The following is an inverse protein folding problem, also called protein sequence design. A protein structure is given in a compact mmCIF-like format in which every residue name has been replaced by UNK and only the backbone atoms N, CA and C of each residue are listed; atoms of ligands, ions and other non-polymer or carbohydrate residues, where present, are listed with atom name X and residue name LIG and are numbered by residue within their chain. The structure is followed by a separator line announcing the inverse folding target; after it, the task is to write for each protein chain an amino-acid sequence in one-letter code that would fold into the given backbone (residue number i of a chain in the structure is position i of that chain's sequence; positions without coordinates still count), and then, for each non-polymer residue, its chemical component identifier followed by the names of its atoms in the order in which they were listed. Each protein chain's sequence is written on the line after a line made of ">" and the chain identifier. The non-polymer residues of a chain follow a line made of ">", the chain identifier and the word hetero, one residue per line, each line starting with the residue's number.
data_IF_044161216482
#
_entry.id   IF_044161216482
#
_cell.length_a   1.000
_cell.length_b   1.000
_cell.length_c   1.000
_cell.angle_alpha   90.00
_cell.angle_beta   90.00
_cell.angle_gamma   90.00
#
_symmetry.space_group_name_H-M   'P 1'
#
loop_
_entity.id
_entity.type
_entity.pdbx_description
1 polymer ?
#
# COMPACT_ATOMS: atom_id res chain seq x y z
N UNK A 1 35.53 -12.06 27.90
CA UNK A 1 35.19 -11.88 26.45
C UNK A 1 33.60 -11.77 26.29
N UNK A 2 32.85 -10.47 26.79
CA UNK A 2 31.56 -10.41 26.79
C UNK A 2 31.15 -10.33 25.19
N UNK A 3 30.45 -11.41 24.48
CA UNK A 3 30.07 -11.56 23.20
C UNK A 3 28.81 -10.87 23.06
N UNK A 4 28.94 -9.82 22.47
CA UNK A 4 27.56 -8.82 22.13
C UNK A 4 26.24 -9.78 21.89
N UNK A 5 25.53 -9.40 23.01
CA UNK A 5 24.10 -10.04 22.91
C UNK A 5 23.81 -9.65 21.00
N UNK A 6 23.59 -11.01 20.30
CA UNK A 6 22.51 -10.69 19.28
C UNK A 6 21.76 -9.88 18.92
N UNK A 7 21.80 -9.13 18.24
CA UNK A 7 20.70 -7.95 18.38
C UNK A 7 19.43 -8.39 17.65
N UNK A 8 19.68 -9.57 16.96
CA UNK A 8 18.41 -10.44 16.09
C UNK A 8 17.90 -11.13 17.29
N UNK A 9 18.48 -11.87 18.32
CA UNK A 9 17.59 -12.19 19.60
C UNK A 9 16.60 -11.49 19.84
N UNK A 10 15.62 -12.32 20.03
CA UNK A 10 13.92 -11.47 19.92
C UNK A 10 13.52 -10.89 19.09
N UNK A 11 13.66 -10.91 18.04
CA UNK A 11 13.36 -10.12 16.74
C UNK A 11 11.82 -10.48 16.00
N UNK A 12 12.04 -11.79 16.57
CA UNK A 12 10.09 -12.19 16.41
C UNK A 12 9.26 -12.03 17.23
N UNK A 13 9.46 -11.73 18.17
CA UNK A 13 8.41 -11.35 19.19
C UNK A 13 8.42 -9.54 19.20
N UNK A 14 6.74 -9.17 19.22
CA UNK A 14 6.51 -8.03 18.96
C UNK A 14 6.66 -7.54 20.72
N UNK A 15 7.37 -5.77 20.75
CA UNK A 15 7.28 -5.49 21.95
C UNK A 15 5.47 -5.15 22.44
N UNK A 16 5.64 -4.49 23.54
CA UNK A 16 4.36 -4.52 24.43
C UNK A 16 3.97 -2.90 23.66
N UNK A 17 4.70 -1.90 23.60
CA UNK A 17 3.96 -0.74 22.32
C UNK A 17 3.74 -1.44 20.99
N UNK A 18 4.34 -2.22 20.28
CA UNK A 18 3.65 -2.86 19.39
C UNK A 18 2.35 -3.74 19.06
N UNK A 19 2.76 -4.68 19.99
CA UNK A 19 1.14 -4.84 20.46
C UNK A 19 -0.10 -4.43 20.51
N UNK A 20 0.34 -3.09 21.32
CA UNK A 20 -0.73 -2.33 21.64
C UNK A 20 -1.40 -1.71 20.39
N UNK A 21 -0.29 -1.07 19.96
CA UNK A 21 -0.31 -0.35 17.83
C UNK A 21 -1.53 -1.31 16.98
N UNK A 22 -0.95 -2.77 17.06
CA UNK A 22 -1.59 -3.56 16.43
C UNK A 22 -2.99 -3.86 16.63
N UNK A 23 -3.54 -3.79 18.43
CA UNK A 23 -4.72 -4.08 19.26
C UNK A 23 -5.40 -2.93 18.75
N UNK A 24 -4.64 -2.00 18.94
CA UNK A 24 -5.51 -0.69 18.78
C UNK A 24 -6.01 -0.52 17.04
N UNK A 25 -5.34 -0.90 15.88
CA UNK A 25 -5.68 -0.96 14.59
C UNK A 25 -6.40 -2.46 14.23
N UNK A 26 -6.64 -2.92 15.00
CA UNK A 26 -7.78 -4.46 14.79
C UNK A 26 -8.71 -3.88 15.34
N UNK A 27 -8.64 -3.44 16.65
CA UNK A 27 -10.16 -3.05 17.38
C UNK A 27 -10.72 -2.17 16.44
N UNK A 28 -10.18 -0.95 15.77
CA UNK A 28 -10.95 -0.21 14.60
C UNK A 28 -11.25 -0.96 13.36
N UNK A 29 -10.11 -1.40 13.12
CA UNK A 29 -10.73 -2.77 11.47
C UNK A 29 -11.79 -3.38 12.12
N UNK A 30 -12.22 -3.88 13.41
CA UNK A 30 -13.25 -4.73 13.36
C UNK A 30 -14.53 -3.77 13.98
N UNK A 31 -14.73 -2.80 14.41
CA UNK A 31 -15.50 -2.44 14.80
C UNK A 31 -16.10 -0.69 13.16
N UNK A 32 -15.28 -0.63 12.80
CA UNK A 32 -15.64 0.69 11.77
C UNK A 32 -15.63 0.16 10.49
N UNK A 33 -14.68 -1.08 10.12
CA UNK A 33 -14.13 -1.76 8.91
C UNK A 33 -14.90 -2.46 8.44
N UNK A 34 -14.95 -3.74 9.05
CA UNK A 34 -15.51 -4.92 8.76
C UNK A 34 -16.92 -5.48 8.46
N UNK A 35 -17.64 -4.63 9.29
CA UNK A 35 -18.86 -4.34 9.19
C UNK A 35 -19.32 -4.12 8.29
N UNK A 36 -18.98 -2.82 7.13
CA UNK A 36 -19.25 -2.74 5.59
C UNK A 36 -18.44 -2.58 4.61
N UNK A 37 -17.15 -3.57 4.90
CA UNK A 37 -16.34 -4.06 3.91
C UNK A 37 -17.26 -4.29 2.61
N UNK A 38 -17.93 -4.88 3.02
CA UNK A 38 -18.79 -6.24 1.51
C UNK A 38 -20.17 -4.89 0.97
N UNK A 39 -20.63 -3.94 1.83
CA UNK A 39 -21.43 -2.91 1.10
C UNK A 39 -20.57 -1.76 0.54
N UNK A 40 -19.76 -1.75 1.12
CA UNK A 40 -18.86 -1.11 0.32
C UNK A 40 -18.12 -1.10 -1.13
N UNK A 41 -17.63 -2.34 -0.94
CA UNK A 41 -17.23 -3.41 -2.12
C UNK A 41 -18.77 -3.29 -3.06
N UNK A 42 -19.82 -3.79 -2.41
CA UNK A 42 -20.77 -4.05 -3.64
C UNK A 42 -20.86 -2.45 -4.23
N UNK A 43 -21.58 -1.99 -3.46
CA UNK A 43 -21.52 -0.26 -3.99
C UNK A 43 -20.35 1.11 -4.51
N UNK A 44 -19.50 0.04 -4.98
CA UNK A 44 -18.39 1.10 -5.47
C UNK A 44 -18.34 2.13 -4.40
N UNK A 45 -18.28 1.95 -3.02
CA UNK A 45 -18.47 3.28 -2.11
C UNK A 45 -16.79 3.66 -1.41
N UNK A 46 -16.46 4.70 -1.70
CA UNK A 46 -15.52 5.35 -1.01
C UNK A 46 -15.57 5.87 0.52
N UNK A 47 -15.00 5.27 1.47
CA UNK A 47 -15.70 5.78 2.78
C UNK A 47 -14.31 6.76 3.17
N UNK A 48 -14.77 7.76 2.66
CA UNK A 48 -13.85 9.03 3.02
C UNK A 48 -14.09 9.34 4.30
N UNK A 49 -15.19 9.30 4.70
CA UNK A 49 -15.75 9.58 6.51
C UNK A 49 -14.94 8.83 7.39
N UNK A 50 -14.97 7.35 7.07
CA UNK A 50 -14.23 6.12 8.05
C UNK A 50 -12.78 6.55 7.85
N UNK A 51 -12.61 6.60 6.19
CA UNK A 51 -10.55 6.59 6.05
C UNK A 51 -10.20 8.21 7.12
N UNK A 52 -11.17 9.22 7.44
CA UNK A 52 -10.47 10.37 8.13
C UNK A 52 -10.43 10.34 9.63
N UNK A 53 -11.67 9.12 10.25
CA UNK A 53 -11.27 8.57 11.43
C UNK A 53 -10.00 8.07 11.78
N UNK A 54 -8.82 7.51 10.91
CA UNK A 54 -8.08 7.04 11.07
C UNK A 54 -6.83 7.94 11.62
N UNK A 55 -7.34 9.11 10.96
CA UNK A 55 -6.11 10.22 11.81
C UNK A 55 -6.14 10.31 12.81
N UNK A 56 -7.73 10.33 13.77
CA UNK A 56 -7.73 10.48 15.64
C UNK A 56 -6.75 9.07 16.24
N UNK A 57 -6.12 8.20 15.42
CA UNK A 57 -5.43 7.36 15.74
C UNK A 57 -4.02 7.41 15.35
N UNK A 58 -3.57 8.25 14.86
CA UNK A 58 -2.16 8.38 14.17
C UNK A 58 -1.81 7.88 12.95
N UNK A 59 -2.76 7.12 12.42
CA UNK A 59 -2.48 6.19 11.17
C UNK A 59 -2.61 7.05 9.83
N UNK A 60 -2.94 8.76 9.99
CA UNK A 60 -2.55 9.50 8.46
C UNK A 60 -1.13 9.80 8.47
N UNK A 61 -0.65 9.52 9.56
CA UNK A 61 1.17 10.05 9.17
C UNK A 61 2.05 8.79 10.26
N UNK A 62 1.95 7.56 9.81
CA UNK A 62 2.40 6.62 10.71
C UNK A 62 4.10 6.72 11.01
N UNK A 63 4.90 6.90 10.11
CA UNK A 63 5.88 7.29 9.48
C UNK A 63 6.70 8.64 9.18
N UNK A 64 5.77 9.51 9.44
CA UNK A 64 6.00 11.28 9.50
C UNK A 64 6.38 11.70 11.30
N UNK A 65 7.47 12.93 10.38
CA UNK A 65 7.95 12.74 12.19
C UNK A 65 6.64 14.02 12.44
N UNK A 66 7.42 13.54 14.12
CA UNK A 66 5.96 13.97 14.89
C UNK A 66 5.76 15.94 15.13
N UNK A 67 6.73 16.35 14.61
CA UNK A 67 7.11 17.85 14.32
C UNK A 67 5.75 18.40 13.71
N UNK A 68 5.34 17.69 12.77
CA UNK A 68 4.52 17.77 12.33
C UNK A 68 3.21 17.39 12.33
N UNK A 69 2.82 16.94 13.30
CA UNK A 69 1.72 16.01 13.98
C UNK A 69 1.62 14.13 13.56
N UNK A 70 2.90 14.10 13.29
CA UNK A 70 2.73 12.76 12.56
C UNK A 70 3.33 11.69 13.90
N UNK A 71 3.09 10.35 13.73
CA UNK A 71 3.45 9.55 15.26
C UNK A 71 4.54 8.96 15.06
N UNK A 72 5.62 9.42 14.08
CA UNK A 72 7.37 9.52 14.55
C UNK A 72 7.36 7.45 14.26
N UNK A 73 6.26 6.87 14.09
CA UNK A 73 6.41 5.72 14.22
C UNK A 73 7.77 4.83 12.80
N UNK A 74 8.10 3.34 13.12
CA UNK A 74 8.94 2.69 12.40
C UNK A 74 8.10 2.17 11.38
N UNK A 75 8.79 1.61 10.38
CA UNK A 75 8.40 0.81 8.80
C UNK A 75 7.34 -0.75 9.82
N UNK A 76 8.77 -0.99 10.38
CA UNK A 76 7.83 -2.51 11.27
C UNK A 76 6.42 -2.27 11.51
N UNK A 77 6.13 -0.99 12.85
CA UNK A 77 5.20 -0.62 13.24
C UNK A 77 3.77 -0.58 12.43
N UNK A 78 4.13 0.39 10.83
CA UNK A 78 3.35 0.46 10.08
C UNK A 78 2.59 -0.40 9.46
N UNK A 79 3.84 -1.64 9.44
CA UNK A 79 3.27 -2.97 8.88
C UNK A 79 2.07 -3.99 9.66
N UNK A 80 2.70 -3.60 10.99
CA UNK A 80 1.50 -3.87 12.30
C UNK A 80 0.03 -3.72 11.80
N UNK A 81 0.24 -2.23 11.86
CA UNK A 81 -0.84 -1.91 11.07
C UNK A 81 -2.01 -1.61 9.62
N UNK A 82 -1.46 -2.00 9.14
CA UNK A 82 -1.80 -2.14 7.45
C UNK A 82 -1.93 -3.43 7.55
N UNK A 83 -1.36 -4.81 8.21
CA UNK A 83 -1.86 -5.72 8.44
C UNK A 83 -2.99 -6.27 9.19
N UNK A 84 -3.43 -5.04 10.09
CA UNK A 84 -4.41 -5.58 11.05
C UNK A 84 -6.14 -4.71 10.34
N UNK A 85 -5.48 -3.80 9.70
CA UNK A 85 -6.36 -2.76 8.86
C UNK A 85 -6.87 -3.59 8.03
N UNK A 86 -6.19 -4.56 7.78
CA UNK A 86 -6.25 -5.62 6.22
C UNK A 86 -6.99 -6.66 6.44
N UNK A 87 -6.98 -7.03 7.72
CA UNK A 87 -8.23 -8.01 8.12
C UNK A 87 -9.28 -7.84 8.07
N UNK A 88 -9.77 -6.55 7.96
CA UNK A 88 -11.35 -6.71 7.64
C UNK A 88 -11.31 -5.64 5.92
N UNK A 89 -10.62 -4.92 5.65
CA UNK A 89 -10.63 -5.02 4.46
C UNK A 89 -9.23 -4.21 3.78
N UNK A 90 -9.02 -5.42 2.72
CA UNK A 90 -7.15 -4.60 1.63
C UNK A 90 -7.08 -3.49 1.08
N UNK A 91 -8.53 -3.52 0.36
CA UNK A 91 -8.67 -2.17 -0.37
C UNK A 91 -8.39 -1.16 0.45
N UNK A 92 -9.27 -1.19 1.73
CA UNK A 92 -9.57 0.26 2.67
C UNK A 92 -7.77 0.05 3.12
N UNK A 93 -6.98 -0.80 3.95
CA UNK A 93 -5.88 -0.71 4.50
C UNK A 93 -5.20 -0.18 3.26
N UNK A 94 -4.67 -0.56 2.39
CA UNK A 94 -4.09 0.05 0.91
C UNK A 94 -4.23 1.68 0.44
N UNK A 95 -6.07 1.75 0.76
CA UNK A 95 -5.57 3.17 0.33
C UNK A 95 -4.86 4.00 1.72
N UNK A 96 -4.82 3.69 2.84
CA UNK A 96 -3.99 4.58 4.06
C UNK A 96 -2.72 4.18 4.06
N UNK A 97 -2.47 3.14 3.48
CA UNK A 97 -1.11 2.71 2.74
C UNK A 97 -0.50 4.00 1.70
N UNK A 98 -1.26 4.08 0.90
CA UNK A 98 -0.58 5.55 -0.42
C UNK A 98 -0.78 6.48 0.20
N UNK A 99 -1.82 6.70 0.91
CA UNK A 99 -1.90 8.45 1.87
C UNK A 99 -0.55 8.51 2.44
N UNK A 100 -0.12 7.53 3.49
CA UNK A 100 1.16 7.44 4.10
C UNK A 100 2.01 7.70 3.32
N UNK A 101 2.65 6.96 2.22
CA UNK A 101 3.73 6.83 1.01
C UNK A 101 3.77 8.66 0.59
N UNK A 102 2.75 9.41 0.53
CA UNK A 102 2.37 10.33 -0.24
C UNK A 102 2.74 11.49 0.70
N UNK A 103 2.66 11.61 1.93
CA UNK A 103 2.37 12.32 3.53
C UNK A 103 4.79 12.14 4.03
N UNK A 104 4.98 10.85 3.94
CA UNK A 104 6.13 10.94 3.80
C UNK A 104 6.99 11.07 2.94
N UNK A 105 6.95 11.33 1.49
CA UNK A 105 7.52 12.01 0.69
C UNK A 105 7.66 13.38 0.89
N UNK A 106 6.67 13.49 1.33
CA UNK A 106 6.28 15.29 1.59
C UNK A 106 7.61 15.68 2.69
N UNK A 107 7.28 14.84 3.86
CA UNK A 107 8.26 14.67 5.16
C UNK A 107 10.03 14.93 4.44
N UNK A 108 10.06 13.98 3.71
CA UNK A 108 11.08 13.41 3.75
C UNK A 108 12.14 14.30 2.74
N UNK A 109 10.98 14.84 1.75
CA UNK A 109 12.18 15.63 0.79
C UNK A 109 11.56 17.08 0.24
N UNK A 110 10.64 17.30 1.38
CA UNK A 110 10.07 18.57 1.09
C UNK A 110 11.09 19.62 1.96
N UNK A 111 10.65 21.18 1.67
CA UNK A 111 11.28 21.83 2.75
C UNK A 111 10.50 22.10 3.69
N UNK A 112 10.58 22.99 4.72
CA UNK A 112 10.24 23.14 5.99
C UNK A 112 8.85 24.05 5.61
N UNK A 113 8.85 24.98 4.89
CA UNK A 113 7.47 25.53 4.51
C UNK A 113 6.45 24.57 3.84
N UNK A 114 7.34 23.71 2.86
CA UNK A 114 6.10 22.74 1.86
C UNK A 114 5.77 21.72 3.32
N UNK A 115 6.25 21.45 4.57
CA UNK A 115 6.01 20.16 5.49
C UNK A 115 5.14 21.23 6.36
N UNK A 116 5.13 22.30 6.59
CA UNK A 116 4.06 23.28 7.51
C UNK A 116 3.29 23.38 6.59
N UNK A 117 3.13 23.66 5.45
CA UNK A 117 1.23 23.48 4.92
C UNK A 117 0.87 22.39 4.82
N UNK A 118 1.57 21.39 4.54
CA UNK A 118 0.61 20.45 4.04
C UNK A 118 0.41 18.90 4.95
N UNK A 119 1.96 18.63 5.36
CA UNK A 119 1.94 17.60 6.64
C UNK A 119 1.27 17.63 7.69
N UNK A 120 0.55 18.60 8.69
CA UNK A 120 -0.74 18.65 9.59
C UNK A 120 -2.12 18.33 9.13
N UNK A 121 -2.09 18.53 7.62
CA UNK A 121 -3.97 18.64 7.14
C UNK A 121 -3.28 16.82 6.60
N UNK A 122 -2.01 16.43 6.52
CA UNK A 122 -2.25 15.04 6.22
C UNK A 122 -2.17 13.94 7.22
N UNK A 123 -1.51 14.20 8.43
CA UNK A 123 -1.79 13.36 9.21
C UNK A 123 -2.73 13.14 10.06
N UNK A 124 -3.56 14.59 10.31
CA UNK A 124 -5.15 14.54 10.85
C UNK A 124 -6.00 13.90 10.03
N UNK A 125 -5.63 13.01 8.74
CA UNK A 125 -6.57 13.48 7.32
C UNK A 125 -7.97 13.93 7.30
N UNK A 126 -7.55 15.26 7.61
CA UNK A 126 -8.37 16.41 6.99
C UNK A 126 -7.94 16.51 4.93
N UNK A 127 -6.76 16.24 5.15
CA UNK A 127 -6.68 16.07 3.77
C UNK A 127 -6.10 14.69 3.63
N UNK A 128 -6.53 14.42 1.87
CA UNK A 128 -6.15 12.44 1.49
C UNK A 128 -5.10 13.01 0.70
N UNK A 129 -4.12 11.92 0.54
CA UNK A 129 -3.20 12.08 -0.56
C UNK A 129 -3.06 11.27 -1.43
N UNK A 130 -2.78 11.19 -2.53
CA UNK A 130 -2.57 9.96 -3.82
C UNK A 130 -1.39 10.35 -4.25
N UNK A 131 -0.36 9.39 -4.88
CA UNK A 131 0.63 8.92 -5.53
C UNK A 131 0.11 8.57 -7.15
N UNK A 132 0.95 9.67 -7.68
CA UNK A 132 1.22 9.34 -9.37
C UNK A 132 2.48 9.69 -10.11
N UNK A 133 2.58 8.41 -10.36
CA UNK A 133 3.56 8.11 -10.99
C UNK A 133 3.17 7.28 -12.37
N UNK A 134 1.94 6.05 -12.81
CA UNK A 134 1.62 5.43 -13.63
C UNK A 134 1.52 6.03 -14.82
N UNK A 135 1.38 5.82 -16.20
CA UNK A 135 0.98 6.68 -17.08
C UNK A 135 0.35 5.30 -18.38
N UNK A 136 -1.08 5.95 -19.45
CA UNK A 136 -1.16 4.74 -20.52
C UNK A 136 -0.19 4.23 -20.63
N UNK A 137 1.02 5.01 -21.20
CA UNK A 137 2.37 4.12 -21.84
C UNK A 137 3.33 4.15 -20.99
N UNK A 138 3.34 3.92 -19.50
CA UNK A 138 4.39 3.92 -18.39
C UNK A 138 3.98 3.36 -17.38
N UNK A 139 4.25 1.68 -17.61
CA UNK A 139 3.93 0.93 -15.82
C UNK A 139 4.83 0.61 -15.20
N UNK A 140 5.50 -0.73 -15.93
CA UNK A 140 7.02 -1.14 -15.49
C UNK A 140 8.30 -0.28 -15.35
N UNK A 141 8.26 0.39 -16.68
CA UNK A 141 9.08 1.22 -17.05
C UNK A 141 8.67 2.95 -17.02
N UNK A 142 9.05 2.88 -15.56
CA UNK A 142 8.49 3.94 -14.68
C UNK A 142 9.51 5.77 -15.24
N UNK A 143 10.54 5.02 -15.80
CA UNK A 143 11.64 6.14 -16.63
C UNK A 143 10.95 7.01 -17.75
N UNK A 144 10.03 6.04 -18.50
CA UNK A 144 9.94 6.78 -19.93
C UNK A 144 8.36 7.55 -19.74
N UNK A 145 8.33 8.05 -18.18
CA UNK A 145 6.87 8.84 -18.05
C UNK A 145 7.03 10.17 -19.17
N UNK A 146 6.04 10.64 -19.47
CA UNK A 146 5.80 11.70 -20.75
C UNK A 146 4.98 12.60 -20.40
N UNK A 147 3.99 13.16 -19.05
CA UNK A 147 3.52 13.79 -18.45
C UNK A 147 4.45 15.08 -18.14
N UNK A 148 4.59 16.12 -19.21
CA UNK A 148 5.43 17.26 -18.72
C UNK A 148 4.41 18.11 -18.27
N UNK A 149 5.94 19.16 -17.55
CA UNK A 149 6.16 20.23 -16.44
C UNK A 149 7.50 20.99 -16.88
N UNK A 150 6.19 22.41 -17.66
CA UNK A 150 7.08 23.36 -18.24
C UNK A 150 7.03 24.84 -16.66
N UNK A 151 8.35 25.57 -16.63
CA UNK A 151 8.04 26.44 -15.58
C UNK A 151 7.82 27.60 -16.62
N UNK A 152 6.85 28.19 -16.11
CA UNK A 152 6.23 29.51 -16.40
C UNK A 152 5.64 30.58 -15.85
N UNK A 153 6.73 31.54 -15.57
CA UNK A 153 6.98 32.38 -14.27
C UNK A 153 6.95 32.55 -13.11
N UNK A 154 6.14 32.20 -12.26
CA UNK A 154 5.87 31.78 -10.72
C UNK A 154 5.19 30.18 -10.78
N UNK A 155 4.71 29.46 -11.98
CA UNK A 155 3.67 28.41 -11.96
C UNK A 155 4.77 27.37 -12.64
N UNK A 156 4.56 25.85 -12.98
CA UNK A 156 4.70 25.19 -13.83
C UNK A 156 3.30 24.85 -14.11
N UNK A 157 3.08 24.29 -15.91
CA UNK A 157 1.93 24.34 -16.56
C UNK A 157 1.93 22.90 -16.95
N UNK A 158 1.26 21.69 -16.46
CA UNK A 158 1.48 20.63 -16.80
C UNK A 158 0.52 20.03 -17.82
N UNK A 159 0.92 19.06 -18.61
CA UNK A 159 0.09 19.00 -19.81
C UNK A 159 0.78 16.97 -19.88
N UNK A 160 -0.58 16.07 -19.62
CA UNK A 160 -0.48 14.71 -20.08
C UNK A 160 -1.29 13.84 -19.09
N UNK A 161 -1.45 13.11 -18.93
CA UNK A 161 -2.32 11.93 -17.73
C UNK A 161 -1.54 11.17 -17.12
N UNK A 162 -2.19 11.06 -15.39
CA UNK A 162 -1.47 9.74 -15.11
C UNK A 162 -2.81 8.69 -15.30
N UNK A 163 -2.61 7.36 -14.84
CA UNK A 163 -3.72 5.92 -15.24
C UNK A 163 -3.70 5.47 -13.65
N UNK A 164 -4.44 4.62 -13.50
CA UNK A 164 -4.60 3.94 -12.34
C UNK A 164 -4.71 4.59 -11.10
N UNK A 165 -4.69 6.05 -10.83
CA UNK A 165 -4.37 6.31 -9.43
C UNK A 165 -5.49 6.33 -8.78
N UNK A 166 -5.08 5.73 -7.06
CA UNK A 166 -5.96 5.70 -5.97
C UNK A 166 -6.46 6.78 -5.76
N UNK A 167 -7.27 6.60 -5.15
CA UNK A 167 -8.01 8.22 -4.33
C UNK A 167 -8.24 9.12 -5.58
N UNK A 168 -8.04 9.11 -6.94
CA UNK A 168 -8.42 10.23 -7.72
C UNK A 168 -10.05 10.71 -7.68
N UNK A 169 -9.64 12.15 -7.52
CA UNK A 169 -11.04 12.36 -7.23
C UNK A 169 -11.76 12.64 -5.77
N UNK A 170 -10.89 11.83 -4.84
CA UNK A 170 -11.51 12.10 -3.96
C UNK A 170 -10.22 12.49 -2.93
N UNK A 171 -8.93 12.56 -2.96
CA UNK A 171 -8.07 12.89 -2.65
C UNK A 171 -7.70 14.28 -2.97
N UNK A 172 -7.36 15.29 -1.45
CA UNK A 172 -7.25 16.63 -1.69
C UNK A 172 -5.87 16.99 -2.87
N UNK A 173 -4.98 15.94 -2.35
CA UNK A 173 -3.54 16.42 -3.30
C UNK A 173 -2.94 15.13 -4.12
N UNK A 174 -2.13 15.04 -4.95
CA UNK A 174 -2.08 14.37 -5.78
C UNK A 174 0.02 14.74 -5.60
N UNK A 175 0.39 13.71 -5.42
CA UNK A 175 2.16 13.63 -5.37
C UNK A 175 2.65 13.17 -6.62
N UNK A 176 2.88 14.11 -7.73
CA UNK A 176 3.08 13.70 -9.36
C UNK A 176 4.34 13.91 -9.53
N UNK A 177 4.52 12.37 -10.42
CA UNK A 177 5.93 12.67 -10.90
C UNK A 177 5.99 12.92 -12.44
N UNK A 178 6.50 14.02 -13.00
CA UNK A 178 6.37 14.40 -14.22
C UNK A 178 7.48 14.91 -14.59
N UNK A 179 7.88 15.40 -16.38
CA UNK A 179 9.06 15.40 -16.61
C UNK A 179 9.22 16.68 -16.83
N UNK A 180 10.23 17.36 -16.06
CA UNK A 180 10.73 19.24 -16.44
C UNK A 180 11.71 18.70 -17.69
N UNK A 181 12.65 17.82 -17.97
CA UNK A 181 13.99 17.90 -18.54
C UNK A 181 13.98 16.66 -19.52
N UNK A 182 15.01 16.66 -20.09
CA UNK A 182 15.27 15.48 -20.72
C UNK A 182 14.84 13.82 -20.44
N UNK A 183 14.43 13.23 -21.61
CA UNK A 183 14.23 11.87 -21.51
C UNK A 183 15.17 10.68 -20.43
N UNK A 184 15.15 10.20 -19.93
CA UNK A 184 15.33 9.20 -18.76
C UNK A 184 15.17 9.13 -17.19
N UNK A 185 15.41 9.03 -15.92
CA UNK A 185 15.44 9.44 -14.53
C UNK A 185 15.53 10.74 -14.30
N UNK A 186 17.01 11.23 -14.69
CA UNK A 186 17.23 12.50 -14.26
C UNK A 186 16.43 13.57 -15.08
N UNK A 187 15.18 13.37 -15.60
CA UNK A 187 14.77 14.59 -16.16
C UNK A 187 13.12 14.44 -15.87
N UNK A 188 13.14 13.68 -14.32
CA UNK A 188 11.86 13.69 -13.87
C UNK A 188 11.87 14.72 -12.73
N UNK A 189 10.84 15.27 -12.42
CA UNK A 189 10.40 16.12 -10.97
C UNK A 189 9.40 15.52 -10.59
N UNK A 190 9.24 16.39 -9.48
CA UNK A 190 7.82 15.63 -8.05
C UNK A 190 7.24 16.96 -7.88
N UNK A 191 5.87 17.55 -8.18
CA UNK A 191 4.97 18.32 -8.00
C UNK A 191 4.00 17.88 -6.80
N UNK A 192 3.79 18.78 -5.94
CA UNK A 192 2.53 18.23 -4.78
C UNK A 192 1.07 19.51 -5.70
N UNK A 193 0.51 18.31 -6.54
CA UNK A 193 -0.64 19.26 -7.43
C UNK A 193 -1.91 19.13 -6.31
N UNK A 194 -2.40 20.86 -5.91
CA UNK A 194 -3.62 20.41 -4.90
C UNK A 194 -4.92 19.86 -6.38
N UNK A 195 -6.07 19.72 -5.81
CA UNK A 195 -7.31 18.74 -6.42
C UNK A 195 -7.39 20.15 -6.77
N UNK A 196 -8.02 21.32 -6.64
CA UNK A 196 -8.40 22.45 -7.08
C UNK A 196 -7.61 23.19 -8.17
N UNK A 197 -6.17 22.84 -8.59
CA UNK A 197 -5.40 23.11 -9.58
C UNK A 197 -5.94 23.33 -10.33
N UNK A 198 -6.05 24.87 -11.33
CA UNK A 198 -6.80 25.10 -12.76
C UNK A 198 -6.04 23.94 -13.74
N UNK A 199 -6.99 23.24 -14.24
CA UNK A 199 -6.80 22.50 -15.57
C UNK A 199 -6.08 20.59 -15.21
N UNK A 200 -6.28 20.97 -13.98
CA UNK A 200 -6.65 19.35 -13.22
C UNK A 200 -8.13 18.65 -13.53
N UNK A 201 -8.16 17.49 -13.94
CA UNK A 201 -9.47 17.07 -14.23
C UNK A 201 -9.35 15.46 -14.15
N UNK A 202 -10.60 14.79 -13.89
CA UNK A 202 -10.60 13.16 -13.56
C UNK A 202 -11.56 12.78 -14.48
N UNK A 203 -10.89 11.07 -14.63
CA UNK A 203 -11.23 10.25 -15.90
C UNK A 203 -12.71 9.87 -15.27
N UNK A 204 -13.15 8.78 -16.09
CA UNK A 204 -14.12 7.90 -15.28
C UNK A 204 -13.41 7.14 -14.45
N UNK A 205 -14.28 6.38 -13.28
CA UNK A 205 -13.65 5.35 -12.61
C UNK A 205 -13.50 3.93 -13.18
N UNK A 206 -12.50 3.38 -13.08
CA UNK A 206 -12.04 2.56 -13.77
C UNK A 206 -13.12 0.85 -13.00
N UNK A 207 -13.48 0.44 -14.29
CA UNK A 207 -14.05 -0.84 -13.79
C UNK A 207 -12.90 -2.16 -13.52
N UNK A 208 -12.91 -2.23 -12.44
CA UNK A 208 -11.59 -3.38 -11.41
C UNK A 208 -12.56 -4.47 -11.52
N UNK A 209 -11.39 -5.45 -11.66
CA UNK A 209 -11.44 -6.98 -11.03
C UNK A 209 -12.25 -6.78 -9.34
N UNK A 210 -11.17 -5.89 -8.93
CA UNK A 210 -10.89 -6.02 -6.89
C UNK A 210 -10.98 -4.60 -6.72
N UNK A 211 -10.86 -4.25 -5.17
CA UNK A 211 -10.96 -3.04 -5.00
C UNK A 211 -12.07 -2.01 -4.98
N UNK A 212 -12.91 -2.49 -5.36
CA UNK A 212 -14.28 -1.76 -5.59
C UNK A 212 -14.43 -0.55 -5.13
N UNK A 213 -14.51 -0.36 -3.56
CA UNK A 213 -14.28 0.61 -2.51
C UNK A 213 -13.54 1.68 -2.96
N UNK A 214 -12.41 1.73 -3.61
CA UNK A 214 -11.55 2.22 -3.32
C UNK A 214 -11.69 3.03 -5.41
N UNK A 215 -12.01 4.56 -5.39
CA UNK A 215 -11.93 5.31 -6.36
C UNK A 215 -10.42 4.98 -7.09
N UNK A 216 -10.20 4.90 -8.41
CA UNK A 216 -9.48 4.45 -9.49
C UNK A 216 -9.36 5.37 -10.52
N UNK A 217 -8.68 5.96 -10.57
CA UNK A 217 -9.64 7.06 -12.53
C UNK A 217 -8.63 7.60 -12.80
N UNK A 218 -7.72 7.99 -13.98
CA UNK A 218 -7.23 9.00 -14.60
C UNK A 218 -7.02 10.32 -13.91
N UNK A 219 -5.51 10.50 -13.78
CA UNK A 219 -5.96 12.54 -13.35
C UNK A 219 -4.92 12.88 -14.66
N UNK A 220 -5.74 13.84 -15.16
CA UNK A 220 -5.64 14.33 -16.61
C UNK A 220 -5.29 15.84 -16.48
N UNK A 221 -4.05 16.37 -16.91
CA UNK A 221 -3.90 17.80 -16.39
C UNK A 221 -3.85 18.40 -18.79
N UNK A 222 -4.32 19.41 -18.38
CA UNK A 222 -4.45 20.47 -19.29
C UNK A 222 -4.16 21.98 -19.54
N UNK A 223 -2.74 22.04 -19.50
CA UNK A 223 -2.47 23.21 -19.44
C UNK A 223 -2.59 23.52 -17.98
N UNK A 224 -2.10 22.74 -17.07
CA UNK A 224 -2.79 22.21 -15.63
C UNK A 224 -1.62 23.15 -14.76
N UNK A 225 -2.03 24.41 -13.94
CA UNK A 225 -1.05 26.06 -13.45
C UNK A 225 -0.79 24.96 -11.69
N UNK A 226 0.52 24.84 -11.64
CA UNK A 226 0.52 24.40 -9.99
C UNK A 226 2.20 25.78 -9.64
N UNK A 227 1.62 26.15 -8.84
CA UNK A 227 2.50 27.31 -7.96
C UNK A 227 4.11 26.55 -8.17
N UNK A 228 5.11 27.10 -8.36
CA UNK A 228 6.67 26.90 -8.49
C UNK A 228 7.25 25.84 -7.02
N UNK A 229 6.30 26.70 -6.14
CA UNK A 229 7.06 26.37 -4.56
C UNK A 229 6.18 24.90 -4.25
N UNK A 230 5.61 24.49 -4.98
CA UNK A 230 4.80 23.51 -4.84
C UNK A 230 5.94 21.98 -5.62
N UNK A 231 6.86 22.15 -5.95
CA UNK A 231 8.28 21.50 -6.26
C UNK A 231 8.72 20.87 -5.13
N UNK A 232 8.46 19.38 -4.92
CA UNK A 232 9.34 18.79 -4.02
C UNK A 232 10.77 18.33 -4.56
N UNK A 233 11.33 18.64 -3.56
CA UNK A 233 12.67 18.96 -3.79
C UNK A 233 13.61 19.75 -4.93
N UNK A 234 14.59 19.41 -5.56
CA UNK A 234 14.98 20.10 -6.87
C UNK A 234 14.81 19.33 -8.24
N UNK A 235 14.65 20.38 -9.13
CA UNK A 235 14.52 19.22 -10.34
C UNK A 235 15.10 17.82 -10.65
N UNK A 236 15.12 17.31 -11.51
CA UNK A 236 15.16 15.77 -11.64
C UNK A 236 15.57 15.00 -10.84
N UNK A 237 14.95 14.90 -9.08
CA UNK A 237 15.38 14.58 -8.18
C UNK A 237 13.49 13.35 -8.37
N UNK A 238 13.07 13.93 -9.23
CA UNK A 238 11.53 13.29 -9.08
C UNK A 238 11.62 10.95 -8.72
N UNK A 239 12.20 11.00 -10.00
CA UNK A 239 12.48 9.68 -10.02
C UNK A 239 13.30 8.63 -8.87
N UNK A 240 14.11 9.42 -8.20
CA UNK A 240 14.24 9.05 -6.76
C UNK A 240 13.29 9.07 -5.66
N UNK A 241 13.00 9.98 -5.20
CA UNK A 241 11.67 10.49 -4.62
C UNK A 241 10.68 9.04 -5.22
N UNK A 242 10.30 8.91 -6.37
CA UNK A 242 9.40 8.09 -6.54
C UNK A 242 10.11 6.83 -6.09
N UNK A 243 11.17 6.48 -6.00
CA UNK A 243 11.74 4.69 -5.94
C UNK A 243 11.90 5.11 -4.40
N UNK A 244 12.16 5.68 -3.95
CA UNK A 244 12.42 5.68 -1.98
C UNK A 244 10.93 5.62 -1.43
N UNK A 245 9.97 6.22 -2.24
CA UNK A 245 8.53 5.88 -1.55
C UNK A 245 7.74 4.49 -1.97
N UNK A 246 8.17 3.95 -2.97
CA UNK A 246 7.91 2.54 -3.53
C UNK A 246 9.17 1.39 -2.67
N UNK A 247 10.07 1.53 -2.06
CA UNK A 247 10.22 0.79 -1.50
C UNK A 247 9.84 0.18 0.40
N UNK A 248 9.57 1.40 0.65
CA UNK A 248 8.64 1.56 1.87
C UNK A 248 7.00 0.64 1.46
N UNK A 249 6.54 1.47 0.25
CA UNK A 249 5.28 1.01 -0.41
C UNK A 249 5.07 -0.43 -0.50
N UNK A 250 6.47 -1.39 -0.90
CA UNK A 250 6.22 -2.58 -0.90
C UNK A 250 6.09 -3.17 0.11
N UNK A 251 6.81 -2.96 1.48
CA UNK A 251 6.33 -3.75 2.44
C UNK A 251 5.07 -3.64 3.22
N UNK A 252 4.26 -2.07 2.27
CA UNK A 252 3.09 -2.01 3.18
C UNK A 252 1.98 -2.59 2.43
N UNK A 253 2.24 -2.59 1.12
CA UNK A 253 1.05 -3.58 0.23
C UNK A 253 1.46 -4.78 0.90
N UNK A 254 2.40 -5.92 1.06
CA UNK A 254 2.56 -6.85 1.40
C UNK A 254 2.33 -7.30 2.35
N UNK A 255 2.08 -6.42 3.96
CA UNK A 255 0.99 -6.09 4.94
C UNK A 255 -0.39 -6.12 4.64
N UNK A 256 -0.64 -5.19 3.93
CA UNK A 256 -2.35 -5.58 3.03
C UNK A 256 -2.26 -7.41 2.39
N UNK A 257 -1.36 -7.49 1.72
CA UNK A 257 -1.80 -8.81 1.77
C UNK A 257 -1.74 -10.05 2.57
N UNK A 258 -0.94 -9.69 3.68
CA UNK A 258 -1.22 -10.91 4.62
C UNK A 258 -2.17 -10.64 5.62
N UNK A 259 -2.54 -9.58 5.99
CA UNK A 259 -4.15 -9.60 6.79
C UNK A 259 -4.95 -9.82 6.19
N UNK A 260 -5.22 -9.57 4.46
CA UNK A 260 -6.16 -9.88 3.96
C UNK A 260 -6.45 -11.68 3.58
N UNK A 261 -4.94 -12.18 3.46
CA UNK A 261 -5.47 -13.32 3.50
C UNK A 261 -5.24 -14.56 5.19
N UNK A 262 -5.06 -13.88 6.14
CA UNK A 262 -4.89 -14.22 7.32
C UNK A 262 -6.94 -14.05 7.29
N UNK A 263 -6.82 -13.01 6.94
CA UNK A 263 -9.13 -13.28 7.11
C UNK A 263 -9.30 -14.44 6.34
N UNK A 264 -9.05 -14.71 4.73
CA UNK A 264 -9.28 -15.83 4.42
C UNK A 264 -9.09 -17.18 5.07
N UNK A 265 -7.87 -17.23 5.45
CA UNK A 265 -7.73 -18.74 6.17
C UNK A 265 -8.65 -18.61 7.43
N UNK A 266 -8.93 -17.56 8.14
CA UNK A 266 -9.63 -17.79 9.25
C UNK A 266 -11.74 -17.95 8.73
N UNK A 267 -11.53 -17.23 7.55
CA UNK A 267 -13.50 -17.62 7.20
C UNK A 267 -13.45 -19.58 6.67
N UNK A 268 -11.98 -19.84 6.53
CA UNK A 268 -12.27 -20.82 5.62
C UNK A 268 -11.69 -22.16 7.08
N UNK A 269 -11.48 -21.79 7.94
CA UNK A 269 -11.43 -22.40 9.61
C UNK A 269 -12.57 -22.71 10.01
N UNK A 270 -13.31 -21.48 10.03
CA UNK A 270 -14.32 -21.65 10.60
C UNK A 270 -15.70 -21.95 9.37
N UNK A 271 -15.56 -21.58 8.33
CA UNK A 271 -16.80 -22.46 7.59
C UNK A 271 -16.20 -24.06 7.41
N UNK A 272 -14.86 -24.41 7.21
CA UNK A 272 -14.79 -26.00 7.42
C UNK A 272 -15.42 -26.98 8.56
N UNK A 273 -15.14 -26.14 9.98
CA UNK A 273 -15.86 -26.44 11.04
C UNK A 273 -17.09 -26.83 11.15
N UNK A 274 -18.30 -25.83 10.37
CA UNK A 274 -19.40 -25.70 10.53
C UNK A 274 -19.95 -26.68 9.27
N UNK A 275 -19.45 -26.48 7.97
CA UNK A 275 -19.76 -27.47 7.07
C UNK A 275 -19.99 -28.78 6.93
N UNK A 276 -20.93 -29.50 6.74
CA UNK A 276 -20.80 -31.16 7.23
C UNK A 276 -21.47 -31.88 5.73
N UNK A 277 -20.45 -32.55 5.23
CA UNK A 277 -20.44 -33.80 3.88
C UNK A 277 -20.03 -35.01 4.42
N UNK A 278 -20.53 -35.81 3.86
CA UNK A 278 -20.55 -37.64 4.05
C UNK A 278 -20.70 -37.87 5.48
N UNK A 279 -21.52 -37.11 5.75
CA UNK A 279 -21.93 -37.38 7.64
C UNK A 279 -21.03 -36.53 8.72
N UNK A 280 -19.52 -35.74 8.53
CA UNK A 280 -18.86 -35.61 9.22
C UNK A 280 -18.72 -33.76 8.86
N UNK A 281 -18.35 -32.71 9.64
CA UNK A 281 -17.91 -31.61 9.01
C UNK A 281 -16.34 -31.85 8.65
N UNK A 282 -16.50 -31.04 7.73
CA UNK A 282 -15.55 -31.35 6.26
C UNK A 282 -14.12 -30.86 6.70
N UNK A 283 -13.86 -30.19 7.59
CA UNK A 283 -12.26 -30.30 8.13
C UNK A 283 -11.73 -31.79 9.20
N UNK A 284 -13.03 -32.65 9.36
CA UNK A 284 -12.87 -33.81 9.83
C UNK A 284 -11.48 -34.75 8.58
N UNK A 285 -11.61 -33.93 7.39
CA UNK A 285 -11.23 -34.85 6.24
C UNK A 285 -9.63 -34.57 5.96
N UNK A 286 -8.86 -35.60 6.20
CA UNK A 286 -7.15 -35.50 6.57
C UNK A 286 -6.52 -34.42 5.29
N UNK A 287 -7.36 -34.60 3.71
CA UNK A 287 -7.20 -33.95 2.44
C UNK A 287 -7.25 -32.55 2.79
N UNK A 288 -8.24 -32.08 3.72
CA UNK A 288 -8.57 -30.57 3.97
C UNK A 288 -7.97 -29.94 4.84
N UNK A 289 -7.54 -31.12 6.31
CA UNK A 289 -6.24 -30.45 7.25
C UNK A 289 -5.21 -30.33 6.83
N UNK A 290 -4.83 -30.82 5.85
CA UNK A 290 -3.50 -30.73 4.92
C UNK A 290 -3.28 -29.00 4.66
N UNK A 291 -4.45 -29.02 3.82
CA UNK A 291 -4.60 -27.46 3.07
C UNK A 291 -4.23 -26.60 4.02
N UNK A 292 -5.20 -26.80 5.22
CA UNK A 292 -5.01 -25.56 6.29
C UNK A 292 -3.87 -25.27 6.68
N UNK A 293 -2.89 -26.72 6.91
CA UNK A 293 -1.99 -26.84 7.77
C UNK A 293 -0.68 -26.21 6.71
N UNK A 294 -0.72 -26.04 5.79
CA UNK A 294 0.09 -25.85 4.37
C UNK A 294 -0.01 -24.13 4.28
N UNK A 295 -2.02 -23.68 4.32
CA UNK A 295 -1.92 -22.31 4.15
C UNK A 295 -1.47 -21.61 5.43
N UNK A 296 -1.30 -22.06 6.60
CA UNK A 296 -0.67 -21.24 7.94
C UNK A 296 0.63 -21.52 8.13
N UNK A 297 1.44 -22.44 7.39
CA UNK A 297 2.73 -22.82 7.51
C UNK A 297 3.06 -21.39 6.85
N UNK A 298 2.84 -21.30 5.35
CA UNK A 298 3.04 -20.37 4.33
C UNK A 298 2.41 -18.87 4.72
N UNK A 299 1.56 -18.78 5.27
CA UNK A 299 1.30 -17.48 6.26
C UNK A 299 2.32 -16.96 7.12
N UNK A 300 2.52 -17.77 8.15
CA UNK A 300 3.44 -17.32 9.04
C UNK A 300 5.23 -17.27 8.65
N UNK A 301 5.79 -18.15 7.64
CA UNK A 301 7.13 -17.58 6.97
C UNK A 301 6.68 -16.60 6.40
N UNK A 302 5.59 -16.00 5.98
CA UNK A 302 5.59 -14.92 5.08
C UNK A 302 5.41 -14.01 5.89
N UNK A 303 5.05 -13.50 6.87
CA UNK A 303 4.93 -12.71 8.11
C UNK A 303 6.24 -13.05 8.57
N UNK A 304 7.00 -13.05 9.13
CA UNK A 304 8.87 -13.61 9.38
C UNK A 304 8.96 -12.73 8.24
N UNK A 305 9.18 -12.76 7.47
CA UNK A 305 9.73 -12.07 6.01
C UNK A 305 9.63 -10.86 6.16
N UNK A 306 8.10 -10.68 6.16
CA UNK A 306 7.85 -9.54 5.94
C UNK A 306 8.03 -8.58 7.20
N UNK A 307 8.62 -9.11 8.57
CA UNK A 307 8.87 -8.27 9.55
C UNK A 307 10.16 -7.99 9.47
N UNK A 308 11.08 -9.04 9.35
CA UNK A 308 12.54 -9.21 9.26
C UNK A 308 12.63 -7.72 7.96
N UNK A 309 12.20 -8.20 7.03
CA UNK A 309 12.44 -6.94 5.55
C UNK A 309 12.21 -5.50 6.18
N UNK A 310 11.32 -5.42 7.14
CA UNK A 310 10.47 -4.13 7.42
C UNK A 310 11.44 -3.51 8.74
N UNK A 311 12.48 -4.19 9.70
CA UNK A 311 12.97 -4.06 10.35
C UNK A 311 14.52 -3.89 9.75
N UNK A 312 15.04 -4.09 8.69
CA UNK A 312 16.08 -4.11 7.71
C UNK A 312 15.73 -2.46 6.94
N UNK A 313 14.48 -2.37 6.96
CA UNK A 313 14.28 -1.10 6.37
C UNK A 313 14.57 0.25 7.41
N UNK A 314 14.36 -0.16 8.30
CA UNK A 314 14.38 0.68 9.71
C UNK A 314 15.68 1.15 9.86
N UNK A 315 16.24 0.25 10.23
CA UNK A 315 17.78 0.32 10.43
C UNK A 315 18.85 0.99 9.02
N UNK A 316 17.99 1.35 8.19
CA UNK A 316 19.08 1.69 6.86
C UNK A 316 19.77 0.29 6.48
N UNK A 317 19.51 -0.74 6.09
CA UNK A 317 20.67 -1.96 5.72
C UNK A 317 20.68 -1.57 4.33
N UNK A 318 21.63 -2.01 4.18
CA UNK A 318 22.15 -1.57 2.63
C UNK A 318 21.72 -2.27 1.86
N UNK A 319 21.23 -3.47 2.03
CA UNK A 319 20.63 -5.02 1.46
C UNK A 319 19.14 -4.47 1.67
N UNK A 320 18.22 -3.70 2.49
CA UNK A 320 17.18 -3.17 2.35
C UNK A 320 16.63 -3.41 1.25
N UNK A 321 16.58 -2.47 0.28
CA UNK A 321 15.86 -2.31 -1.17
C UNK A 321 15.96 -3.89 -1.56
N UNK A 322 16.71 -4.71 -1.56
CA UNK A 322 16.51 -5.95 -1.84
C UNK A 322 15.60 -7.02 -1.15
N UNK A 323 15.16 -6.80 -0.24
CA UNK A 323 14.48 -7.52 0.84
C UNK A 323 13.55 -6.88 0.99
N UNK A 324 13.30 -5.60 0.74
CA UNK A 324 11.80 -5.19 0.09
C UNK A 324 11.11 -5.84 -1.09
N UNK A 325 11.88 -6.11 -1.56
CA UNK A 325 11.58 -6.53 -3.22
C UNK A 325 11.25 -7.86 -3.12
N UNK A 326 11.67 -8.66 -2.21
CA UNK A 326 11.75 -10.27 -2.09
C UNK A 326 10.14 -10.36 -1.23
N UNK A 327 10.42 -9.44 -0.26
CA UNK A 327 9.01 -9.92 0.76
C UNK A 327 7.46 -9.36 -0.05
N UNK A 328 7.99 -8.05 -0.65
CA UNK A 328 6.86 -7.85 -1.62
C UNK A 328 6.29 -9.06 -2.41
N UNK A 329 7.32 -9.71 -3.38
CA UNK A 329 7.09 -10.68 -4.34
C UNK A 329 6.28 -11.88 -3.42
N UNK A 330 7.15 -12.61 -2.55
CA UNK A 330 6.99 -13.66 -1.82
C UNK A 330 5.69 -14.02 -1.35
N UNK A 331 5.06 -12.75 0.31
CA UNK A 331 4.46 -12.33 0.93
C UNK A 331 3.07 -12.18 -0.40
N UNK A 332 2.92 -11.35 -1.21
CA UNK A 332 1.77 -11.09 -2.11
C UNK A 332 1.67 -12.62 -2.95
N UNK A 333 2.12 -13.07 -3.52
CA UNK A 333 1.89 -14.62 -4.20
C UNK A 333 1.62 -15.80 -3.30
N UNK A 334 1.78 -15.65 -1.77
CA UNK A 334 1.57 -16.06 -0.78
C UNK A 334 0.25 -16.05 -0.47
N UNK A 335 -0.06 -14.86 -0.10
CA UNK A 335 -1.64 -13.76 0.40
C UNK A 335 -2.82 -14.28 -1.21
N UNK A 336 -2.53 -14.06 -1.68
CA UNK A 336 -3.14 -14.25 -3.41
C UNK A 336 -3.02 -16.05 -3.17
N UNK A 337 -2.68 -16.74 -3.23
CA UNK A 337 -2.38 -18.37 -2.97
C UNK A 337 -3.07 -19.06 -1.74
N UNK A 338 -3.43 -18.67 -0.70
CA UNK A 338 -3.53 -18.52 0.78
C UNK A 338 -5.53 -18.33 0.24
N UNK A 339 -5.83 -16.86 -0.30
CA UNK A 339 -7.04 -16.68 -0.37
C UNK A 339 -7.91 -17.55 -1.03
N UNK A 340 -7.19 -17.81 -2.24
CA UNK A 340 -8.05 -18.69 -3.43
C UNK A 340 -8.03 -20.45 -2.83
N UNK A 341 -7.39 -21.01 -1.93
CA UNK A 341 -7.35 -22.00 -1.26
C UNK A 341 -8.28 -21.64 -0.76
N UNK A 342 -8.62 -20.71 0.49
CA UNK A 342 -9.86 -20.59 1.32
C UNK A 342 -11.09 -20.54 0.51
N UNK A 343 -11.06 -20.21 -0.96
CA UNK A 343 -12.16 -19.83 -1.66
C UNK A 343 -12.42 -21.31 -2.25
N UNK A 344 -11.66 -21.97 -2.16
CA UNK A 344 -11.85 -23.76 -2.64
C UNK A 344 -12.35 -24.60 -1.65
N UNK A 345 -11.64 -24.13 -0.54
CA UNK A 345 -12.24 -24.98 0.48
C UNK A 345 -13.89 -24.33 0.80
N UNK A 346 -14.53 -23.12 0.76
CA UNK A 346 -15.96 -22.78 0.73
C UNK A 346 -17.01 -23.69 -0.19
N UNK A 347 -16.21 -23.82 -1.64
CA UNK A 347 -16.78 -25.10 -2.64
C UNK A 347 -17.58 -23.71 -3.35
N UNK A 348 -18.98 -23.81 -3.45
CA UNK A 348 -19.92 -22.99 -4.56
C UNK A 348 -20.22 -21.57 -3.51
N UNK A 349 -20.43 -21.75 -2.37
CA UNK A 349 -20.37 -20.39 -1.47
C UNK A 349 -19.41 -19.65 -1.64
N UNK A 350 -17.84 -20.11 -1.76
CA UNK A 350 -17.05 -19.24 -1.62
C UNK A 350 -17.04 -18.66 -3.34
N UNK A 351 -17.87 -18.45 -4.01
CA UNK A 351 -17.92 -17.80 -5.12
C UNK A 351 -19.45 -16.90 -5.08
N UNK A 352 -19.86 -16.80 -3.73
CA UNK A 352 -20.75 -15.96 -3.34
C UNK A 352 -20.41 -14.42 -3.19
N UNK A 353 -20.69 -13.36 -3.26
CA UNK A 353 -20.30 -12.09 -2.46
C UNK A 353 -20.81 -12.54 -0.88
N UNK A 354 -21.91 -12.97 -0.33
CA UNK A 354 -22.23 -12.69 0.77
C UNK A 354 -21.42 -13.38 1.91
N UNK A 355 -20.63 -14.70 1.57
CA UNK A 355 -19.27 -14.93 2.44
C UNK A 355 -18.14 -14.21 2.06
N UNK A 356 -17.78 -12.99 1.49
CA UNK A 356 -17.30 -12.15 1.50
C UNK A 356 -15.47 -12.45 1.16
N UNK A 357 -15.33 -13.94 0.59
CA UNK A 357 -14.18 -14.79 0.38
C UNK A 357 -13.53 -14.61 -0.78
N UNK A 358 -14.80 -14.47 -1.65
CA UNK A 358 -14.06 -14.14 -3.06
C UNK A 358 -13.62 -12.53 -3.39
N UNK A 359 -14.01 -11.67 -2.86
CA UNK A 359 -13.99 -10.23 -2.92
C UNK A 359 -12.14 -10.02 -2.25
N UNK A 360 -11.52 -11.37 -1.20
CA UNK A 360 -10.17 -11.41 -0.79
C UNK A 360 -9.51 -11.92 -2.16
N UNK A 361 -10.01 -12.71 -2.76
CA UNK A 361 -9.43 -13.07 -4.02
C UNK A 361 -9.27 -11.78 -4.65
N UNK A 362 -10.36 -11.13 -5.24
CA UNK A 362 -10.32 -10.10 -6.16
C UNK A 362 -9.44 -8.95 -5.51
N UNK A 363 -9.56 -8.31 -4.50
CA UNK A 363 -8.59 -7.56 -3.88
C UNK A 363 -7.13 -7.54 -3.66
N UNK A 364 -6.85 -9.40 -3.39
CA UNK A 364 -5.75 -9.55 -3.34
C UNK A 364 -4.68 -9.92 -4.40
N UNK A 365 -5.22 -10.19 -5.64
CA UNK A 365 -4.78 -10.17 -6.79
C UNK A 365 -4.16 -9.02 -7.60
N UNK A 366 -4.60 -7.94 -7.28
CA UNK A 366 -3.81 -6.78 -8.27
C UNK A 366 -2.30 -6.33 -7.22
N UNK A 367 -2.87 -7.03 -5.82
CA UNK A 367 -1.25 -6.53 -5.09
C UNK A 367 0.38 -7.55 -6.13
N UNK A 368 0.16 -8.50 -6.55
CA UNK A 368 0.97 -9.06 -7.35
C UNK A 368 1.56 -8.08 -8.41
N UNK A 369 0.63 -7.30 -8.97
CA UNK A 369 0.37 -6.16 -10.04
C UNK A 369 1.52 -4.83 -9.83
N UNK A 370 0.45 -4.25 -8.72
CA UNK A 370 0.92 -2.79 -8.35
C UNK A 370 2.65 -2.75 -7.60
N UNK A 371 2.52 -1.38 -7.66
CA UNK A 371 3.70 -1.57 -6.88
C UNK A 371 5.45 -1.92 -7.18
N UNK A 372 5.24 -1.97 -8.42
CA UNK A 372 6.10 -3.11 -8.91
C UNK A 372 5.41 -4.44 -9.26
N UNK A 373 5.53 -4.91 -10.36
CA UNK A 373 5.01 -6.38 -10.34
C UNK A 373 6.04 -7.16 -9.80
N UNK A 374 5.10 -8.28 -9.57
CA UNK A 374 6.26 -9.47 -9.43
C UNK A 374 7.44 -10.07 -10.28
N UNK A 375 7.34 -9.51 -11.17
CA UNK A 375 8.52 -9.59 -12.31
C UNK A 375 9.84 -9.08 -11.88
N UNK A 376 8.87 -7.16 -12.16
CA UNK A 376 9.93 -5.99 -11.84
C UNK A 376 10.75 -6.71 -9.96
N UNK A 377 9.82 -7.22 -9.16
CA UNK A 377 10.84 -7.06 -7.85
C UNK A 377 11.77 -8.47 -8.15
N UNK A 378 12.13 -9.57 -9.70
CA UNK A 378 12.57 -10.10 -9.57
C UNK A 378 13.83 -9.79 -10.49
N UNK A 379 13.90 -8.81 -11.32
CA UNK A 379 14.52 -8.55 -11.27
C UNK A 379 15.67 -7.16 -10.73
N UNK A 380 14.89 -6.79 -9.78
CA UNK A 380 15.95 -5.72 -8.94
C UNK A 380 16.66 -7.22 -8.10
N UNK A 381 15.67 -8.11 -7.71
CA UNK A 381 16.58 -9.38 -6.74
C UNK A 381 17.75 -10.11 -7.77
N UNK A 382 17.63 -10.10 -8.76
CA UNK A 382 18.31 -10.74 -9.86
C UNK A 382 19.99 -9.65 -9.73
N UNK A 383 19.62 -8.36 -9.90
CA UNK A 383 20.26 -7.09 -10.25
C UNK A 383 21.26 -7.14 -8.72
N UNK A 384 20.39 -6.56 -7.76
CA UNK A 384 21.60 -7.28 -6.50
C UNK A 384 22.07 -8.35 -6.45
N UNK A 385 21.91 -9.72 -6.32
CA UNK A 385 22.73 -10.75 -6.54
C UNK A 385 23.61 -11.16 -7.32
N UNK A 386 23.52 -10.55 -8.87
CA UNK A 386 24.95 -9.95 -9.83
C UNK A 386 25.84 -8.92 -9.86
N UNK A 387 25.16 -8.08 -8.78
CA UNK A 387 26.31 -6.87 -8.80
C UNK A 387 26.08 -5.75 -10.05
N UNK A 388 24.80 -6.03 -10.56
CA UNK A 388 24.60 -4.80 -11.23
C UNK A 388 23.44 -4.11 -10.95
N UNK A 389 23.76 -3.27 -10.92
CA UNK A 389 22.78 -1.68 -10.63
C UNK A 389 21.90 -1.27 -11.91
#
# INVERSE_FOLDING_TARGET
>A
MDVPADPTAGQFELNEEQRAIQEMAEAFAQDRVAPQALEWDRNHHFPADVIRETGQLGFGGIYVRDDVGGSGLKRLDAVLVFEALSRACPAFSSFISIHNMGAWMIDTFGNEEQRQRFLPKLTTMEWLASYCLTEPGSGSDAAALKTRAVKSGDDYVLNGAKQFISGAGDSDIYVTMVRTGQEGPKGISTLIVPKDAPGLSFGAQEHKMGWHMQSTRQVIFEDCKVPAENLLSDEGMGFRIAMAGLDGGRLNIAACSLGGAQSALEKALAYTADRKAFGSAINQFQALQFRLADMETELQAARIFLYTAASKLDRKAPDAGKWSAMAKRFVTDTGFKVANEALQLHGGYGYLHDYGVEKLVRDLRVHQILEGTNEIMRVIIARALIGRD
#
